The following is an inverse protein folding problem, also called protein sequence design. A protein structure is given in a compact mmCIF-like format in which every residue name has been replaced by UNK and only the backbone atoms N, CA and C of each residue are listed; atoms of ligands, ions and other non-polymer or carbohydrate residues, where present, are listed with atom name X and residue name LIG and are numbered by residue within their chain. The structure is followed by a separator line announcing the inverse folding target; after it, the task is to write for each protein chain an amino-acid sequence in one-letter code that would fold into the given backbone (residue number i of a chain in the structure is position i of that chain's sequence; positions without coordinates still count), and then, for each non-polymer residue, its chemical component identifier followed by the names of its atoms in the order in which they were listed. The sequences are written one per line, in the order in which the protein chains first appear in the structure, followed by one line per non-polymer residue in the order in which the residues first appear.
data_IF_692610551418
#
_entry.id   IF_692610551418
#
_cell.length_a   1.000
_cell.length_b   1.000
_cell.length_c   1.000
_cell.angle_alpha   90.00
_cell.angle_beta   90.00
_cell.angle_gamma   90.00
#
_symmetry.space_group_name_H-M   'P 1'
#
loop_
_entity.id
_entity.type
_entity.pdbx_description
1 polymer ?
#
# COMPACT_ATOMS: atom_id res chain seq x y z
N UNK A 1 -0.74 3.86 20.00
CA UNK A 1 -1.65 5.16 19.39
C UNK A 1 -1.28 6.71 20.09
N UNK A 2 -0.55 7.37 19.29
CA UNK A 2 -0.63 9.29 19.35
C UNK A 2 -1.64 9.82 18.72
N UNK A 3 -2.06 10.89 19.39
CA UNK A 3 -2.93 11.82 19.09
C UNK A 3 -2.25 13.38 19.21
N UNK A 4 -2.66 14.30 17.81
CA UNK A 4 -2.51 16.03 18.32
C UNK A 4 -3.95 16.23 18.07
N UNK A 5 -4.05 17.89 18.19
CA UNK A 5 -4.95 18.41 18.49
C UNK A 5 -5.85 18.08 17.14
N UNK A 6 -5.12 18.06 15.52
CA UNK A 6 -5.47 17.73 14.91
C UNK A 6 -5.39 16.62 13.73
N UNK A 7 -4.69 15.74 14.44
CA UNK A 7 -4.40 14.26 13.98
C UNK A 7 -4.48 13.43 15.07
N UNK A 8 -4.41 12.16 14.66
CA UNK A 8 -4.50 10.73 15.10
C UNK A 8 -3.60 9.94 14.57
N UNK A 9 -2.42 9.12 15.28
CA UNK A 9 -1.62 8.23 14.50
C UNK A 9 -2.10 6.51 15.54
N UNK A 10 -1.91 5.99 14.63
CA UNK A 10 -2.89 4.57 15.10
C UNK A 10 -1.68 3.25 14.69
N UNK A 11 -1.19 2.90 15.25
CA UNK A 11 -0.10 1.35 14.82
C UNK A 11 -1.50 0.43 14.98
N UNK A 12 -0.71 -0.57 14.23
CA UNK A 12 -0.92 -1.74 13.73
C UNK A 12 -0.22 -2.97 13.33
N UNK A 13 -0.35 -3.88 13.47
CA UNK A 13 0.51 -4.71 13.47
C UNK A 13 0.70 -5.38 12.03
N UNK A 14 1.79 -5.41 11.54
CA UNK A 14 2.51 -6.29 9.81
C UNK A 14 2.81 -6.84 10.57
N UNK A 15 2.58 -7.84 8.88
CA UNK A 15 3.58 -9.38 8.89
C UNK A 15 4.30 -9.17 7.87
N UNK A 16 5.81 -9.53 8.16
CA UNK A 16 6.91 -9.51 7.12
C UNK A 16 7.98 -10.21 7.95
N UNK A 17 9.06 -10.44 8.96
CA UNK A 17 9.77 -11.12 9.56
C UNK A 17 9.75 -11.71 10.77
N UNK A 18 8.82 -12.04 11.20
CA UNK A 18 8.11 -12.61 12.27
C UNK A 18 8.79 -14.48 11.93
N UNK A 19 9.62 -14.67 13.41
CA UNK A 19 9.31 -14.55 15.19
C UNK A 19 10.50 -13.51 15.20
N UNK A 20 11.34 -12.93 14.08
CA UNK A 20 12.38 -12.04 14.58
C UNK A 20 11.89 -10.81 14.73
N UNK A 21 11.42 -10.37 14.19
CA UNK A 21 10.82 -8.60 14.39
C UNK A 21 9.36 -8.38 14.60
N UNK A 22 8.86 -7.93 15.52
CA UNK A 22 7.79 -6.66 15.44
C UNK A 22 7.81 -5.89 14.24
N UNK A 23 6.80 -5.90 13.23
CA UNK A 23 6.39 -4.89 12.36
C UNK A 23 5.09 -4.80 12.49
N UNK A 24 5.43 -2.87 11.97
CA UNK A 24 4.03 -2.06 12.58
C UNK A 24 4.03 -1.43 11.34
N UNK A 25 2.31 -1.49 10.79
CA UNK A 25 1.98 -0.75 9.85
C UNK A 25 1.58 0.62 10.80
N UNK A 26 0.83 1.89 9.86
CA UNK A 26 0.74 3.18 10.20
C UNK A 26 -0.57 3.31 9.98
N UNK A 27 -1.77 3.95 10.75
CA UNK A 27 -2.73 5.04 9.82
C UNK A 27 -2.51 6.23 10.70
N UNK A 28 -2.66 7.27 10.03
CA UNK A 28 -2.86 8.64 10.12
C UNK A 28 -4.02 9.22 9.65
N UNK A 29 -5.28 9.37 10.78
CA UNK A 29 -6.36 9.95 10.47
C UNK A 29 -6.11 11.71 10.89
N UNK A 30 -6.22 12.46 9.48
CA UNK A 30 -6.09 13.97 9.89
C UNK A 30 -7.34 14.68 9.28
N UNK A 31 -7.61 16.31 9.81
CA UNK A 31 -9.10 17.11 9.45
C UNK A 31 -9.22 16.77 7.65
N UNK A 32 -8.28 17.01 6.78
CA UNK A 32 -7.92 16.59 5.61
C UNK A 32 -8.23 15.41 5.06
N UNK A 33 -7.75 14.20 5.82
CA UNK A 33 -8.24 12.77 5.39
C UNK A 33 -7.46 11.80 6.10
N UNK A 34 -7.34 10.76 5.50
CA UNK A 34 -6.90 9.50 6.17
C UNK A 34 -5.57 8.82 5.27
N UNK A 35 -4.32 8.32 6.07
CA UNK A 35 -3.99 7.31 4.73
C UNK A 35 -3.10 6.31 5.95
N UNK A 36 -2.98 4.77 5.42
CA UNK A 36 -2.27 3.57 5.91
C UNK A 36 -0.94 3.72 5.14
N UNK A 37 -0.11 3.13 6.28
CA UNK A 37 1.12 2.78 6.01
C UNK A 37 1.14 1.44 6.32
N UNK A 38 1.40 0.47 5.31
CA UNK A 38 1.91 -0.69 5.62
C UNK A 38 3.17 -1.12 6.13
N UNK A 39 4.30 -0.24 5.85
CA UNK A 39 5.57 -0.90 5.80
C UNK A 39 5.68 -1.59 5.06
N UNK A 40 6.95 -2.58 5.50
CA UNK A 40 6.76 -3.86 4.75
C UNK A 40 6.29 -4.81 6.00
N UNK A 41 5.21 -5.61 4.32
CA UNK A 41 4.18 -6.24 5.23
C UNK A 41 3.45 -7.28 4.11
N UNK A 42 2.91 -8.22 3.86
CA UNK A 42 1.79 -9.01 3.07
C UNK A 42 0.72 -8.26 3.34
N UNK A 43 -0.04 -8.17 2.33
CA UNK A 43 -1.32 -7.91 2.24
C UNK A 43 -2.34 -8.53 2.76
N UNK A 44 -2.51 -8.68 4.30
CA UNK A 44 -2.75 -9.30 5.26
C UNK A 44 -4.41 -8.67 6.06
N UNK A 45 -5.13 -9.66 6.92
CA UNK A 45 -6.39 -8.95 7.37
C UNK A 45 -5.78 -7.70 8.28
N UNK A 46 -4.71 -7.83 9.05
CA UNK A 46 -4.48 -6.49 9.98
C UNK A 46 -4.15 -5.16 9.26
N UNK A 47 -3.24 -5.78 8.02
CA UNK A 47 -3.58 -4.20 7.06
C UNK A 47 -4.84 -3.72 6.66
N UNK A 48 -5.92 -4.68 6.00
CA UNK A 48 -6.96 -4.66 5.90
C UNK A 48 -7.88 -3.82 6.92
N UNK A 49 -8.02 -3.97 8.23
CA UNK A 49 -8.47 -3.65 9.29
C UNK A 49 -8.26 -2.00 9.65
N UNK A 50 -6.71 -2.47 9.46
CA UNK A 50 -6.05 -0.69 9.80
C UNK A 50 -6.80 0.48 8.61
N UNK A 51 -6.14 0.18 7.28
CA UNK A 51 -6.63 0.47 6.51
C UNK A 51 -8.00 0.92 6.18
N UNK A 52 -8.88 0.37 6.97
CA UNK A 52 -11.01 0.37 6.61
C UNK A 52 -11.16 2.10 6.56
N UNK A 53 -11.64 2.24 5.23
CA UNK A 53 -11.87 3.47 4.65
C UNK A 53 -10.96 4.53 4.39
N UNK A 54 -9.91 4.48 4.76
CA UNK A 54 -9.20 5.49 4.42
C UNK A 54 -9.01 5.75 2.71
N UNK A 55 -8.83 7.13 3.05
CA UNK A 55 -8.42 7.80 1.81
C UNK A 55 -7.49 7.29 0.61
N UNK A 56 -6.33 6.78 1.37
CA UNK A 56 -4.83 6.31 1.11
C UNK A 56 -4.20 5.10 1.46
N UNK A 57 -4.16 4.19 0.62
CA UNK A 57 -3.39 2.79 1.63
C UNK A 57 -1.94 3.02 0.70
N UNK A 58 -0.61 3.42 0.99
CA UNK A 58 0.49 3.09 0.40
C UNK A 58 0.84 1.58 1.20
N UNK A 59 1.66 0.42 -0.05
CA UNK A 59 1.17 -0.85 0.54
C UNK A 59 2.67 -0.96 -0.09
N UNK A 60 3.46 -1.84 0.17
CA UNK A 60 4.68 -2.53 -0.60
C UNK A 60 4.32 -3.21 -1.30
N UNK A 61 5.25 -3.35 -2.73
CA UNK A 61 4.64 -4.34 -3.78
C UNK A 61 6.36 -5.00 -4.07
N UNK A 62 6.54 -5.83 -3.46
CA UNK A 62 8.00 -6.34 -3.71
C UNK A 62 7.67 -7.71 -4.76
N UNK A 63 6.98 -7.90 -4.98
CA UNK A 63 6.46 -9.17 -6.11
C UNK A 63 5.47 -8.98 -7.15
N UNK A 64 6.07 -9.68 -8.89
CA UNK A 64 4.75 -9.64 -9.30
C UNK A 64 3.87 -11.16 -8.72
N UNK A 65 2.99 -11.30 -8.90
CA UNK A 65 1.89 -11.96 -8.08
C UNK A 65 2.33 -13.65 -9.12
N UNK A 66 2.66 -14.53 -8.10
CA UNK A 66 3.04 -15.68 -8.50
C UNK A 66 4.48 -15.99 -9.02
N UNK A 67 5.51 -15.19 -8.24
CA UNK A 67 6.65 -15.41 -8.53
C UNK A 67 7.12 -15.72 -6.96
N UNK A 68 6.33 -15.87 -5.90
CA UNK A 68 6.90 -16.06 -4.81
C UNK A 68 7.62 -16.83 -4.37
N UNK A 69 8.62 -17.20 -4.12
CA UNK A 69 9.39 -19.13 -4.00
C UNK A 69 8.99 -19.77 -3.14
N UNK A 70 8.45 -19.39 -2.46
CA UNK A 70 7.54 -19.95 -0.93
C UNK A 70 6.05 -19.17 -0.70
N UNK A 71 5.55 -20.26 -0.02
CA UNK A 71 3.91 -19.66 0.32
C UNK A 71 3.83 -17.98 1.71
N UNK A 72 5.30 -18.51 2.57
CA UNK A 72 5.49 -17.99 3.65
C UNK A 72 5.99 -16.61 2.96
N UNK A 73 7.03 -16.81 2.10
CA UNK A 73 7.53 -15.39 1.68
C UNK A 73 6.47 -14.83 0.71
N UNK A 74 5.64 -14.96 -0.07
CA UNK A 74 4.43 -14.38 -0.54
C UNK A 74 3.31 -13.61 0.59
N UNK A 75 3.24 -14.09 1.29
CA UNK A 75 2.28 -14.24 2.28
C UNK A 75 2.67 -13.04 3.59
N UNK A 76 4.40 -12.84 3.46
CA UNK A 76 5.21 -11.92 4.35
C UNK A 76 5.05 -10.39 3.59
N UNK A 77 5.38 -10.43 2.10
CA UNK A 77 5.93 -9.58 1.41
C UNK A 77 4.18 -9.10 0.11
N UNK A 78 4.42 -7.78 -0.23
CA UNK A 78 3.48 -7.33 -0.80
C UNK A 78 3.48 -7.50 -2.14
N UNK A 79 2.58 -8.22 -3.25
CA UNK A 79 1.74 -8.35 -4.67
C UNK A 79 0.57 -8.05 -5.29
N UNK A 80 1.07 -7.17 -6.27
CA UNK A 80 0.20 -6.48 -6.48
C UNK A 80 -1.33 -6.74 -6.80
N UNK A 81 -1.44 -8.19 -7.04
CA UNK A 81 -3.00 -9.21 -6.28
C UNK A 81 -3.49 -9.02 -5.45
N UNK A 82 -2.87 -9.43 -3.91
CA UNK A 82 -2.77 -9.06 -3.23
C UNK A 82 -3.19 -7.86 -2.42
N UNK A 83 -2.11 -6.83 -3.28
CA UNK A 83 -2.57 -5.44 -2.59
C UNK A 83 -4.03 -5.14 -2.99
N UNK A 84 -4.24 -5.25 -4.52
CA UNK A 84 -5.58 -5.08 -4.71
C UNK A 84 -6.87 -5.75 -3.86
N UNK A 85 -6.84 -7.03 -3.58
CA UNK A 85 -7.53 -7.45 -2.82
C UNK A 85 -7.76 -6.77 -1.72
N UNK A 86 -6.61 -6.18 -0.54
CA UNK A 86 -6.44 -5.57 0.87
C UNK A 86 -7.12 -4.36 0.62
N UNK A 87 -6.94 -3.41 -0.64
CA UNK A 87 -7.67 -1.83 -1.14
C UNK A 87 -8.76 -2.14 -1.24
N UNK A 88 -9.77 -3.09 -1.82
CA UNK A 88 -10.78 -3.46 -2.26
C UNK A 88 -11.51 -4.01 -0.67
N UNK A 89 -11.09 -4.25 0.05
CA UNK A 89 -11.68 -5.16 1.19
C UNK A 89 -11.64 -3.66 2.24
N UNK A 90 -10.74 -3.08 2.29
CA UNK A 90 -10.33 -2.00 3.02
C UNK A 90 -11.60 -1.15 2.50
N UNK A 91 -12.01 -0.89 1.27
CA UNK A 91 -12.49 0.22 0.77
C UNK A 91 -11.94 1.62 1.12
N UNK A 92 -10.76 1.59 0.33
CA UNK A 92 -9.52 2.85 0.46
C UNK A 92 -9.75 3.45 -1.40
N UNK A 93 -10.00 4.36 -0.98
CA UNK A 93 -10.13 5.45 -2.36
C UNK A 93 -8.82 5.51 -3.52
N UNK A 94 -7.51 5.09 -3.04
CA UNK A 94 -5.89 5.17 -4.00
C UNK A 94 -5.38 3.98 -3.52
N UNK A 95 -4.77 3.37 -4.03
CA UNK A 95 -3.70 2.38 -3.63
C UNK A 95 -2.57 2.45 -4.08
N UNK A 96 -1.37 3.01 -3.13
CA UNK A 96 -0.27 3.68 -3.85
C UNK A 96 0.85 2.59 -3.12
N UNK A 97 1.32 1.61 -4.66
CA UNK A 97 2.57 1.00 -4.62
C UNK A 97 3.99 1.29 -4.79
N UNK A 98 4.87 0.97 -3.49
CA UNK A 98 5.83 1.26 -2.83
C UNK A 98 6.91 -0.02 -3.09
N UNK A 99 8.28 0.38 -2.76
CA UNK A 99 8.78 -0.84 -2.65
C UNK A 99 9.02 -1.30 -3.66
N UNK A 100 8.87 -0.96 -4.76
CA UNK A 100 8.63 -1.97 -6.11
C UNK A 100 10.33 -2.37 -6.39
N UNK A 101 10.66 -3.56 -6.36
CA UNK A 101 12.52 -4.33 -6.81
C UNK A 101 12.52 -3.52 -8.39
N UNK A 102 13.75 -3.52 -8.84
CA UNK A 102 13.85 -3.20 -9.70
C UNK A 102 13.52 -4.07 -11.58
N UNK A 103 13.42 -5.48 -10.86
CA UNK A 103 12.96 -6.55 -11.69
C UNK A 103 11.30 -5.99 -11.89
N UNK A 104 10.55 -5.42 -11.33
CA UNK A 104 9.41 -5.29 -11.38
C UNK A 104 9.34 -3.97 -11.42
N UNK A 105 10.11 -2.85 -11.69
CA UNK A 105 9.79 -1.69 -12.08
C UNK A 105 10.46 -1.26 -13.07
N UNK A 106 10.04 -2.16 -14.30
CA UNK A 106 9.99 -1.57 -15.43
C UNK A 106 8.82 -1.56 -16.15
N UNK A 107 8.82 -0.62 -17.51
CA UNK A 107 7.51 -0.13 -17.95
C UNK A 107 6.61 -1.19 -18.14
N UNK A 108 6.66 -2.11 -18.89
CA UNK A 108 5.79 -2.69 -19.42
C UNK A 108 5.40 -4.11 -18.15
N UNK A 109 5.86 -3.98 -17.27
CA UNK A 109 6.19 -4.47 -15.96
C UNK A 109 5.25 -3.73 -15.16
N UNK A 110 5.07 -2.50 -14.76
CA UNK A 110 4.58 -1.61 -14.17
C UNK A 110 2.77 -1.51 -14.85
N UNK A 111 2.67 -1.31 -16.06
CA UNK A 111 1.72 -1.05 -16.85
C UNK A 111 0.82 -2.92 -16.72
N UNK A 112 1.71 -3.75 -17.05
CA UNK A 112 0.90 -5.28 -16.89
C UNK A 112 0.17 -5.09 -15.39
N UNK A 113 0.75 -4.67 -13.94
CA UNK A 113 0.45 -4.47 -12.63
C UNK A 113 -0.17 -4.16 -12.38
N UNK A 114 -0.34 -2.50 -13.04
CA UNK A 114 -1.82 -1.66 -12.97
C UNK A 114 -2.86 -1.74 -13.54
N UNK A 115 -2.92 -3.21 -15.05
CA UNK A 115 -3.89 -3.54 -15.63
C UNK A 115 -4.63 -4.64 -14.22
N UNK A 116 -4.02 -5.60 -14.33
CA UNK A 116 -4.14 -6.70 -13.27
C UNK A 116 -4.41 -6.08 -11.88
N UNK A 117 -3.90 -5.11 -11.47
CA UNK A 117 -4.65 -4.67 -9.63
C UNK A 117 -6.05 -3.92 -10.34
N UNK A 118 -6.61 -3.14 -11.41
CA UNK A 118 -7.60 -2.65 -11.94
C UNK A 118 -8.88 -3.53 -12.03
N UNK A 119 -8.61 -5.00 -11.97
CA UNK A 119 -9.63 -5.81 -12.39
C UNK A 119 -10.04 -6.23 -11.19
N UNK A 120 -9.62 -5.95 -9.52
CA UNK A 120 -9.84 -6.44 -8.63
C UNK A 120 -10.01 -5.48 -7.85
N UNK A 121 -9.70 -4.11 -8.17
CA UNK A 121 -9.55 -2.61 -7.43
C UNK A 121 -10.18 -1.63 -7.97
N UNK A 122 -11.32 -0.94 -7.57
CA UNK A 122 -12.47 0.17 -8.44
C UNK A 122 -11.52 1.28 -8.39
N UNK A 123 -11.11 1.86 -7.20
CA UNK A 123 -10.36 2.71 -6.43
C UNK A 123 -9.52 3.55 -7.80
N UNK A 124 -8.15 4.35 -7.10
CA UNK A 124 -7.31 5.05 -8.27
C UNK A 124 -6.15 4.35 -7.70
N UNK A 125 -5.39 4.03 -8.54
CA UNK A 125 -3.73 2.84 -8.34
C UNK A 125 -2.61 4.12 -8.73
N UNK A 126 -1.83 3.83 -7.96
CA UNK A 126 -0.54 4.66 -8.05
C UNK A 126 0.69 4.09 -8.07
N UNK A 127 1.62 4.33 -9.21
CA UNK A 127 3.04 3.55 -8.75
C UNK A 127 3.69 4.63 -8.09
N UNK A 128 4.00 4.57 -6.72
CA UNK A 128 4.85 5.76 -5.91
C UNK A 128 6.48 5.41 -6.03
N UNK A 129 6.88 6.63 -6.39
CA UNK A 129 8.56 7.21 -6.34
C UNK A 129 8.65 8.27 -5.35
N UNK A 130 10.47 8.52 -5.21
CA UNK A 130 11.00 9.30 -4.04
C UNK A 130 10.16 10.88 -4.53
N UNK A 131 9.89 11.41 -3.46
CA UNK A 131 9.37 12.84 -3.25
C UNK A 131 7.91 13.06 -4.41
N UNK A 132 7.08 11.72 -4.41
CA UNK A 132 5.76 12.07 -5.14
C UNK A 132 5.15 12.78 -3.72
N UNK A 133 4.56 13.97 -4.34
CA UNK A 133 3.34 14.43 -2.87
C UNK A 133 2.10 13.81 -3.47
N UNK A 134 1.43 13.39 -2.72
CA UNK A 134 -0.03 13.03 -2.59
C UNK A 134 -1.15 13.94 -1.85
N UNK A 135 -2.32 13.89 -2.40
CA UNK A 135 -3.20 14.85 -1.71
C UNK A 135 -4.54 13.81 -1.52
N UNK A 136 -5.36 14.54 -0.47
CA UNK A 136 -6.35 13.88 0.23
C UNK A 136 -7.81 14.01 -1.18
N UNK A 137 -7.38 14.98 -1.38
CA UNK A 137 -8.78 15.84 -2.04
C UNK A 137 -9.23 15.44 -3.25
N UNK A 138 -7.81 14.92 -4.24
CA UNK A 138 -7.43 13.90 -5.94
C UNK A 138 -6.20 14.02 -5.88
N UNK A 139 -5.87 12.65 -6.76
CA UNK A 139 -4.89 12.25 -6.80
C UNK A 139 -4.16 13.02 -8.02
N UNK A 140 -4.57 14.68 -7.98
CA UNK A 140 -3.42 15.35 -9.25
C UNK A 140 -2.14 14.77 -8.63
N UNK A 141 -1.60 13.86 -9.54
CA UNK A 141 -0.02 14.00 -9.82
C UNK A 141 0.12 14.89 -10.29
N UNK A 142 0.76 15.80 -9.43
CA UNK A 142 1.41 16.78 -10.33
C UNK A 142 2.63 16.07 -10.62
N UNK A 143 2.91 16.41 -11.58
CA UNK A 143 3.94 15.87 -12.59
C UNK A 143 5.13 16.88 -12.05
N UNK A 144 6.05 16.39 -11.26
CA UNK A 144 6.80 17.15 -10.97
C UNK A 144 8.23 17.36 -12.49
N UNK A 145 8.12 18.30 -12.70
CA UNK A 145 9.10 18.90 -14.27
C UNK A 145 10.54 18.51 -13.47
N UNK A 146 11.17 17.93 -14.83
CA UNK A 146 12.70 17.94 -14.60
C UNK A 146 13.03 19.11 -15.10
#
# INVERSE_FOLDING_TARGET
MVQGKSWKLTAGHAVHVQPYLECLAFRLDAEDGSLCYSGDSGATDSIVELARGCDILIHMNHLFSGTAPTPAFRDAVGHHKGNARAAQRAGVKTLVLVHAVPSIDQPRIRERIVHEIRQEFTGNVVWGHDLMQLTFRSPVIAAGGY
#
